data_IF_654377331034
#
_entry.id   IF_654377331034
#
_cell.length_a   1.000
_cell.length_b   1.000
_cell.length_c   1.000
_cell.angle_alpha   90.00
_cell.angle_beta   90.00
_cell.angle_gamma   90.00
#
_symmetry.space_group_name_H-M   'P 1'
#
loop_
_entity.id
_entity.type
_entity.pdbx_description
1 polymer ?
#
# COMPACT_ATOMS: atom_id res chain seq x y z
N UNK A 1 26.26 -8.26 -79.60
CA UNK A 1 26.78 -8.53 -78.28
C UNK A 1 26.51 -7.35 -77.68
N UNK A 2 26.07 -7.67 -76.32
CA UNK A 2 25.65 -6.58 -75.53
C UNK A 2 26.13 -7.14 -74.02
N UNK A 3 26.88 -6.46 -73.01
CA UNK A 3 27.35 -6.85 -72.12
C UNK A 3 26.43 -5.77 -71.32
N UNK A 4 25.71 -6.81 -70.31
CA UNK A 4 24.58 -6.01 -68.89
C UNK A 4 25.72 -6.56 -67.75
N UNK A 5 25.94 -5.28 -67.31
CA UNK A 5 26.78 -4.81 -65.93
C UNK A 5 25.49 -5.07 -64.83
N UNK A 6 25.43 -6.27 -64.13
CA UNK A 6 25.32 -6.55 -63.06
C UNK A 6 25.60 -5.80 -61.68
N UNK A 7 25.31 -4.81 -61.74
CA UNK A 7 24.94 -3.91 -60.09
C UNK A 7 24.58 -3.98 -58.70
N UNK A 8 25.87 -4.85 -57.83
CA UNK A 8 25.47 -5.52 -56.37
C UNK A 8 25.20 -4.38 -55.99
N UNK A 9 23.96 -4.20 -55.14
CA UNK A 9 23.48 -3.54 -54.35
C UNK A 9 23.63 -4.42 -53.07
N UNK A 10 24.61 -3.77 -51.99
CA UNK A 10 24.46 -4.15 -50.71
C UNK A 10 23.83 -3.82 -50.18
N UNK A 11 22.93 -4.75 -49.48
CA UNK A 11 21.67 -4.38 -48.51
C UNK A 11 22.64 -4.37 -46.74
N UNK A 12 22.58 -2.73 -46.61
CA UNK A 12 23.39 -2.81 -45.46
C UNK A 12 22.09 -2.91 -43.97
N UNK A 13 21.30 -3.91 -43.80
CA UNK A 13 20.94 -4.09 -42.90
C UNK A 13 21.51 -4.26 -41.40
N UNK A 14 20.64 -3.21 -40.53
CA UNK A 14 21.49 -2.58 -39.37
C UNK A 14 20.85 -3.59 -38.38
N UNK A 15 21.27 -4.66 -37.89
CA UNK A 15 21.30 -5.84 -37.13
C UNK A 15 21.06 -4.45 -35.76
N UNK A 16 19.24 -4.70 -35.72
CA UNK A 16 18.64 -4.79 -34.74
C UNK A 16 19.49 -5.00 -33.74
N UNK A 17 19.54 -3.83 -32.55
CA UNK A 17 20.29 -4.81 -30.88
C UNK A 17 19.20 -5.72 -30.34
N UNK A 18 19.43 -7.09 -30.04
CA UNK A 18 18.31 -7.27 -29.10
C UNK A 18 17.59 -6.54 -27.89
N UNK A 19 16.30 -6.76 -28.72
CA UNK A 19 15.32 -5.84 -27.34
C UNK A 19 15.61 -6.84 -26.16
N UNK A 20 15.97 -6.14 -25.13
CA UNK A 20 16.58 -6.32 -24.09
C UNK A 20 15.43 -7.28 -23.15
N UNK A 21 15.09 -7.96 -22.82
CA UNK A 21 14.13 -9.33 -22.16
C UNK A 21 13.46 -8.46 -21.06
N UNK A 22 12.12 -8.42 -21.23
CA UNK A 22 11.52 -7.22 -20.29
C UNK A 22 10.92 -8.32 -19.22
N UNK A 23 11.70 -7.92 -17.76
CA UNK A 23 11.50 -8.53 -16.71
C UNK A 23 9.97 -7.55 -15.99
N UNK A 24 9.56 -8.72 -15.63
CA UNK A 24 8.00 -8.48 -14.28
C UNK A 24 8.35 -8.41 -13.29
N UNK A 25 7.92 -7.32 -12.20
CA UNK A 25 8.30 -7.21 -11.02
C UNK A 25 7.45 -7.07 -10.12
N UNK A 26 6.80 -8.45 -9.30
CA UNK A 26 5.43 -9.03 -8.80
C UNK A 26 5.42 -7.73 -7.49
N UNK A 27 4.89 -6.84 -7.15
CA UNK A 27 4.78 -5.92 -6.35
C UNK A 27 3.50 -6.58 -5.26
N UNK A 28 3.63 -7.08 -4.25
CA UNK A 28 2.28 -7.06 -2.95
C UNK A 28 2.67 -5.85 -2.09
N UNK A 29 1.57 -4.95 -2.14
CA UNK A 29 1.24 -3.65 -1.72
C UNK A 29 -0.02 -3.86 -0.23
N UNK A 30 0.06 -2.96 0.56
CA UNK A 30 -1.05 -2.77 1.40
C UNK A 30 -1.83 -2.05 0.46
N UNK A 31 -3.43 -2.06 0.28
CA UNK A 31 -4.17 -1.57 -0.46
C UNK A 31 -4.06 0.08 -0.56
N UNK A 32 -3.70 0.48 0.40
CA UNK A 32 -3.06 2.28 1.05
C UNK A 32 -2.14 2.86 0.04
N UNK A 33 -1.48 2.33 -0.71
CA UNK A 33 -0.12 2.07 -1.30
C UNK A 33 -0.69 2.40 -3.07
N UNK A 34 -1.83 1.70 -2.96
CA UNK A 34 -2.09 1.83 -4.95
C UNK A 34 -2.41 3.20 -5.36
N UNK A 35 -2.81 3.75 -5.41
CA UNK A 35 -2.87 4.95 -5.45
C UNK A 35 -1.44 6.12 -5.79
N UNK A 36 -0.74 5.68 -4.97
CA UNK A 36 0.52 6.17 -5.63
C UNK A 36 1.49 5.37 -5.81
N UNK A 37 1.53 4.18 -6.16
CA UNK A 37 2.06 3.51 -6.62
C UNK A 37 1.55 3.22 -8.45
N UNK A 38 0.32 3.59 -8.11
CA UNK A 38 0.02 3.45 -10.09
C UNK A 38 0.12 4.51 -10.75
N UNK A 39 -0.19 5.87 -9.87
CA UNK A 39 -0.20 7.26 -10.37
C UNK A 39 0.57 7.40 -10.36
N UNK A 40 1.70 7.71 -9.55
CA UNK A 40 3.12 8.52 -9.17
C UNK A 40 4.32 7.57 -9.50
N UNK A 41 4.49 6.36 -8.71
CA UNK A 41 5.55 5.90 -8.48
C UNK A 41 5.96 5.25 -9.99
N UNK A 42 4.97 4.24 -10.25
CA UNK A 42 5.74 3.33 -11.18
C UNK A 42 5.73 3.88 -12.67
N UNK A 43 5.00 4.85 -12.94
CA UNK A 43 5.40 5.59 -14.10
C UNK A 43 6.55 6.29 -13.88
N UNK A 44 7.16 6.62 -12.78
CA UNK A 44 8.53 7.47 -12.70
C UNK A 44 9.56 7.06 -12.58
N UNK A 45 9.01 5.25 -12.03
CA UNK A 45 10.14 4.20 -11.92
C UNK A 45 10.77 3.46 -13.49
N UNK A 46 9.60 3.52 -14.17
CA UNK A 46 9.07 3.02 -15.68
C UNK A 46 10.59 3.90 -16.59
N UNK A 47 9.82 4.78 -16.42
CA UNK A 47 10.87 6.00 -17.22
C UNK A 47 12.45 5.56 -16.86
N UNK A 48 12.85 5.16 -15.95
CA UNK A 48 14.43 5.14 -15.85
C UNK A 48 14.60 3.84 -15.92
N UNK A 49 13.17 2.77 -15.93
CA UNK A 49 14.32 1.07 -16.01
C UNK A 49 12.60 0.97 -16.82
N UNK A 50 12.74 0.85 -18.26
CA UNK A 50 11.78 0.76 -19.18
C UNK A 50 11.80 -1.10 -19.40
N UNK A 51 12.64 -1.30 -19.22
CA UNK A 51 12.80 -3.10 -19.78
C UNK A 51 12.22 -3.60 -17.97
N UNK A 52 11.75 -2.79 -17.21
CA UNK A 52 11.16 -3.88 -16.00
C UNK A 52 9.37 -3.32 -15.84
N UNK A 53 9.11 -3.74 -16.08
CA UNK A 53 7.52 -4.03 -15.74
C UNK A 53 7.38 -3.86 -13.99
N UNK A 54 6.42 -2.92 -13.93
CA UNK A 54 5.89 -3.54 -12.29
C UNK A 54 4.87 -3.73 -12.52
N UNK A 55 3.79 -4.83 -12.03
CA UNK A 55 2.85 -5.63 -11.38
C UNK A 55 2.32 -5.41 -10.36
N UNK A 56 1.50 -4.25 -9.72
CA UNK A 56 0.66 -4.31 -8.26
C UNK A 56 0.07 -5.18 -8.38
N UNK A 57 0.08 -5.95 -6.69
CA UNK A 57 -1.49 -6.79 -5.98
C UNK A 57 -1.99 -6.42 -4.89
N UNK A 58 -3.16 -5.11 -4.77
CA UNK A 58 -2.65 -4.74 -3.56
C UNK A 58 -4.19 -4.63 -2.83
N UNK A 59 -3.85 -5.41 -1.57
CA UNK A 59 -5.14 -5.74 -0.46
C UNK A 59 -4.60 -5.52 0.79
N UNK A 60 -5.34 -5.85 1.68
CA UNK A 60 -5.20 -5.85 3.01
C UNK A 60 -4.07 -6.64 3.64
N UNK A 61 -2.64 -6.35 4.01
CA UNK A 61 -1.19 -7.10 4.12
C UNK A 61 -1.47 -8.92 5.14
N UNK A 62 -2.55 -8.50 5.84
CA UNK A 62 -2.63 -10.27 6.48
C UNK A 62 -3.18 -10.65 5.06
N UNK A 63 -4.18 -10.31 4.00
CA UNK A 63 -4.57 -11.58 3.07
C UNK A 63 -3.62 -11.33 2.07
N UNK A 64 -2.41 -10.90 1.56
CA UNK A 64 -1.36 -10.63 0.96
C UNK A 64 -0.66 -11.53 1.64
N UNK A 65 -0.56 -11.75 3.43
CA UNK A 65 0.58 -12.47 3.53
C UNK A 65 0.38 -13.52 3.70
N UNK A 66 -1.38 -14.15 3.80
CA UNK A 66 -1.89 -15.01 3.37
C UNK A 66 -1.70 -15.81 1.92
N UNK A 67 -1.40 -15.09 1.04
CA UNK A 67 -1.50 -15.33 -0.11
C UNK A 67 0.05 -15.51 -0.97
N UNK A 68 0.91 -15.07 -0.30
CA UNK A 68 2.32 -15.36 0.14
C UNK A 68 2.45 -16.70 0.57
N UNK A 69 2.09 -16.94 1.64
CA UNK A 69 1.62 -18.08 1.86
C UNK A 69 1.59 -19.21 1.82
N UNK A 70 0.27 -18.76 0.94
CA UNK A 70 -0.25 -20.54 -0.48
C UNK A 70 0.54 -19.65 -1.96
N UNK A 71 1.88 -19.40 -1.67
CA UNK A 71 1.93 -19.67 -3.29
C UNK A 71 2.16 -18.18 -4.19
N UNK A 72 1.74 -17.19 -3.70
CA UNK A 72 1.59 -15.87 -4.48
C UNK A 72 2.98 -15.57 -5.02
N UNK A 73 3.40 -15.65 -5.99
CA UNK A 73 4.83 -15.48 -6.57
C UNK A 73 5.09 -13.94 -6.54
N UNK A 74 5.25 -13.65 -5.52
CA UNK A 74 5.73 -12.21 -5.32
C UNK A 74 7.34 -11.81 -5.40
N UNK A 75 7.33 -10.74 -6.06
CA UNK A 75 8.90 -10.41 -5.45
C UNK A 75 9.44 -9.28 -4.09
N UNK A 76 8.27 -8.63 -3.83
CA UNK A 76 8.25 -7.51 -2.86
C UNK A 76 7.22 -7.72 -2.15
N UNK A 77 7.49 -7.49 -1.02
CA UNK A 77 6.18 -6.92 -0.30
C UNK A 77 6.28 -6.16 0.92
N UNK A 78 5.26 -5.15 0.56
CA UNK A 78 5.36 -3.94 1.18
C UNK A 78 3.70 -3.65 2.43
N UNK A 79 4.40 -3.69 3.52
CA UNK A 79 2.97 -4.37 4.60
C UNK A 79 2.42 -2.92 5.51
N UNK A 80 1.24 -2.87 5.74
CA UNK A 80 1.43 -1.27 6.61
C UNK A 80 1.19 -1.72 7.90
N UNK A 81 2.31 -2.77 8.49
CA UNK A 81 1.81 -3.10 9.46
C UNK A 81 3.46 -4.09 9.74
N UNK A 82 4.14 -4.03 10.94
CA UNK A 82 5.13 -4.68 10.90
C UNK A 82 4.91 -6.29 11.41
N UNK A 83 4.14 -6.34 12.23
CA UNK A 83 3.61 -7.67 12.04
C UNK A 83 3.44 -8.70 10.68
N UNK A 84 2.91 -8.03 10.01
CA UNK A 84 2.49 -9.35 8.55
C UNK A 84 3.95 -9.71 8.51
N UNK A 85 5.10 -8.15 8.14
CA UNK A 85 6.50 -8.24 7.70
C UNK A 85 6.93 -9.51 8.43
N UNK A 86 7.40 -8.99 10.00
CA UNK A 86 7.68 -9.90 10.89
C UNK A 86 7.26 -11.69 10.44
N UNK A 87 5.97 -11.59 10.49
CA UNK A 87 5.12 -13.14 10.71
C UNK A 87 6.05 -13.89 9.32
N UNK A 88 5.96 -13.07 8.00
CA UNK A 88 6.61 -13.92 6.64
C UNK A 88 7.63 -14.11 7.20
N UNK A 89 8.88 -12.83 7.56
CA UNK A 89 10.16 -13.46 8.00
C UNK A 89 10.64 -14.46 9.24
N UNK A 90 9.54 -14.81 9.62
CA UNK A 90 9.80 -16.19 10.64
C UNK A 90 9.56 -16.96 10.34
N UNK A 91 8.64 -16.99 9.29
CA UNK A 91 8.06 -18.14 8.69
C UNK A 91 9.44 -18.60 7.30
N UNK A 92 10.43 -17.65 7.35
CA UNK A 92 11.59 -17.51 6.27
C UNK A 92 11.18 -17.51 4.89
N UNK A 93 9.85 -16.63 4.41
CA UNK A 93 9.59 -16.14 3.18
C UNK A 93 10.39 -14.97 2.67
N UNK A 94 10.56 -14.26 3.27
CA UNK A 94 11.48 -12.87 3.59
C UNK A 94 13.26 -13.24 3.61
N UNK A 95 13.85 -12.18 2.37
CA UNK A 95 15.40 -12.15 2.59
C UNK A 95 15.00 -10.76 3.95
N UNK A 96 15.39 -11.57 5.08
CA UNK A 96 15.48 -10.86 5.89
C UNK A 96 16.45 -9.36 6.09
N UNK A 97 17.97 -9.57 5.42
CA UNK A 97 18.64 -8.27 5.19
C UNK A 97 17.99 -7.46 4.17
N UNK A 98 16.87 -8.07 3.48
CA UNK A 98 16.36 -6.92 2.57
C UNK A 98 15.34 -6.21 3.29
N UNK A 99 14.72 -6.02 4.85
CA UNK A 99 13.46 -5.73 5.71
C UNK A 99 14.14 -4.32 6.15
N UNK A 100 13.34 -3.32 5.27
CA UNK A 100 13.42 -2.04 6.27
C UNK A 100 12.33 -0.92 6.54
N UNK A 101 12.15 -0.25 7.30
CA UNK A 101 11.52 0.55 7.35
C UNK A 101 10.96 1.70 6.13
N UNK A 102 9.94 1.81 5.62
CA UNK A 102 9.76 2.20 4.33
C UNK A 102 9.24 3.95 4.85
N UNK A 103 7.81 3.71 5.39
CA UNK A 103 6.52 4.68 5.66
C UNK A 103 6.46 5.16 6.72
N UNK A 104 5.70 6.21 7.06
CA UNK A 104 5.22 6.32 8.17
C UNK A 104 3.73 7.17 8.02
N UNK A 105 2.33 6.40 8.85
CA UNK A 105 1.49 6.66 8.16
C UNK A 105 0.43 7.39 9.67
N UNK A 106 -0.75 7.62 9.76
CA UNK A 106 -1.47 7.53 11.06
C UNK A 106 -2.86 7.55 10.73
N UNK A 107 -3.02 6.67 11.97
CA UNK A 107 -4.78 6.30 12.52
C UNK A 107 -5.13 7.56 12.24
N UNK A 108 -6.60 7.79 11.64
CA UNK A 108 -7.87 8.88 11.31
C UNK A 108 -9.26 7.90 11.74
N UNK A 109 -9.70 9.12 12.63
CA UNK A 109 -11.64 8.95 12.51
C UNK A 109 -12.24 10.12 11.33
N UNK A 110 -12.81 9.29 10.94
CA UNK A 110 -13.17 9.86 9.66
C UNK A 110 -14.86 9.73 10.00
N UNK A 111 -16.15 10.67 9.34
CA UNK A 111 -17.16 10.89 8.92
C UNK A 111 -17.64 11.63 7.68
N UNK A 112 -18.87 11.19 6.87
CA UNK A 112 -19.56 11.62 5.39
C UNK A 112 -19.15 13.08 6.00
N UNK A 113 -18.75 14.06 4.48
CA UNK A 113 -18.96 14.96 4.57
C UNK A 113 -20.21 15.90 4.34
N UNK A 114 -21.02 15.23 3.92
CA UNK A 114 -22.54 15.85 3.96
C UNK A 114 -23.32 15.79 4.81
N UNK A 115 -23.16 15.46 6.35
CA UNK A 115 -23.84 15.02 7.52
C UNK A 115 -23.66 15.56 8.54
N UNK A 116 -24.79 16.10 9.32
CA UNK A 116 -23.74 16.86 10.63
C UNK A 116 -24.27 15.85 11.63
N UNK A 117 -22.53 15.00 11.47
CA UNK A 117 -22.03 13.98 12.64
C UNK A 117 -21.99 14.74 13.79
N UNK A 118 -22.63 13.70 15.21
CA UNK A 118 -23.07 13.88 16.44
C UNK A 118 -20.95 13.53 17.08
N UNK A 119 -20.16 12.65 16.12
CA UNK A 119 -18.72 12.28 16.63
C UNK A 119 -18.09 13.62 15.99
N UNK A 120 -17.36 13.91 17.57
CA UNK A 120 -16.31 15.06 17.30
C UNK A 120 -14.85 14.16 18.04
N UNK A 121 -15.03 13.21 18.19
CA UNK A 121 -13.31 12.76 19.04
C UNK A 121 -13.57 11.49 18.88
N UNK A 122 -12.49 10.41 18.89
CA UNK A 122 -12.04 8.90 18.79
C UNK A 122 -13.49 8.49 19.71
N UNK A 123 -13.72 8.76 20.93
CA UNK A 123 -14.31 8.56 22.10
C UNK A 123 -16.08 8.27 21.43
N UNK A 124 -16.49 9.39 20.62
CA UNK A 124 -17.90 9.21 20.27
C UNK A 124 -17.88 8.12 19.44
N UNK A 125 -16.94 7.80 18.59
CA UNK A 125 -17.40 6.12 17.89
C UNK A 125 -18.26 5.55 18.53
N UNK A 126 -18.01 5.73 19.71
CA UNK A 126 -19.35 4.66 20.34
C UNK A 126 -20.75 4.78 20.26
N UNK A 127 -20.71 6.22 20.02
CA UNK A 127 -22.34 6.21 20.12
C UNK A 127 -22.74 6.07 18.43
N UNK A 128 -21.39 6.48 17.45
CA UNK A 128 -21.90 6.07 15.87
C UNK A 128 -23.08 4.42 16.29
N UNK A 129 -24.06 4.52 14.67
CA UNK A 129 -25.17 3.72 14.50
C UNK A 129 -24.35 2.95 13.99
N UNK A 130 -23.73 3.00 12.70
CA UNK A 130 -22.93 1.88 11.59
C UNK A 130 -21.85 2.57 11.70
N UNK A 131 -20.63 2.15 12.25
CA UNK A 131 -19.28 2.18 12.56
C UNK A 131 -18.94 1.07 11.24
N UNK A 132 -17.36 1.90 10.69
CA UNK A 132 -16.73 0.65 9.81
C UNK A 132 -15.54 0.93 10.47
N UNK A 133 -14.59 -0.41 10.53
CA UNK A 133 -13.30 -0.64 10.64
C UNK A 133 -12.14 -2.02 10.18
N UNK A 134 -11.76 -1.35 9.65
CA UNK A 134 -10.90 -2.69 8.74
C UNK A 134 -10.73 -4.21 9.77
N UNK A 135 -11.61 -5.29 9.25
CA UNK A 135 -10.94 -6.78 10.46
C UNK A 135 -9.70 -6.53 10.59
N UNK A 136 -9.88 -6.71 12.19
CA UNK A 136 -8.79 -6.60 12.90
C UNK A 136 -7.70 -7.90 12.68
N UNK A 137 -8.74 -8.79 11.88
CA UNK A 137 -8.22 -10.21 11.52
C UNK A 137 -7.11 -10.24 10.57
N UNK A 138 -7.45 -9.06 10.07
CA UNK A 138 -6.42 -9.71 8.16
C UNK A 138 -5.78 -7.81 8.03
N UNK A 139 -6.76 -7.05 7.99
CA UNK A 139 -6.37 -5.84 7.86
C UNK A 139 -5.41 -4.58 9.36
N UNK A 140 -4.86 -4.28 8.57
CA UNK A 140 -3.84 -3.66 10.10
C UNK A 140 -4.60 -2.21 9.85
N UNK A 141 -5.00 -1.17 9.41
CA UNK A 141 -5.94 -0.51 9.94
C UNK A 141 -6.79 -0.73 11.17
N UNK A 142 -7.46 -2.09 10.67
CA UNK A 142 -8.61 -2.74 12.25
C UNK A 142 -7.49 -2.81 13.09
N UNK A 143 -6.09 -3.79 13.24
CA UNK A 143 -5.67 -3.70 14.20
C UNK A 143 -4.86 -2.60 14.99
N UNK A 144 -4.81 -1.77 14.07
CA UNK A 144 -4.84 -0.02 15.18
C UNK A 144 -5.78 0.40 15.62
N UNK A 145 -7.06 0.30 14.93
CA UNK A 145 -8.32 0.62 15.60
C UNK A 145 -8.62 -0.02 16.67
N UNK A 146 -8.42 -1.41 16.26
CA UNK A 146 -8.73 -2.84 18.14
C UNK A 146 -8.16 -1.56 19.03
N UNK A 147 -6.61 -1.64 18.90
CA UNK A 147 -5.67 -1.36 19.79
C UNK A 147 -6.23 0.24 20.30
N UNK A 148 -5.78 1.14 19.78
CA UNK A 148 -6.48 2.80 19.97
C UNK A 148 -7.96 2.48 20.56
N UNK A 149 -9.21 2.08 20.29
CA UNK A 149 -10.53 1.51 20.83
C UNK A 149 -10.49 1.05 22.15
N UNK A 150 -9.75 0.29 22.26
CA UNK A 150 -8.98 -0.49 23.23
C UNK A 150 -8.63 0.06 24.64
N UNK A 151 -7.54 0.91 24.13
CA UNK A 151 -6.84 1.86 25.04
C UNK A 151 -7.72 3.08 25.62
N UNK A 152 -8.93 3.62 24.86
CA UNK A 152 -9.81 4.31 25.37
C UNK A 152 -11.24 3.64 26.45
N UNK A 153 -11.06 2.13 26.10
CA UNK A 153 -12.29 2.11 26.91
C UNK A 153 -13.10 1.80 26.25
N UNK A 154 -13.51 2.00 24.47
CA UNK A 154 -14.76 1.58 24.38
C UNK A 154 -14.98 0.56 23.03
N UNK A 155 -13.73 -0.71 23.24
CA UNK A 155 -13.94 -1.23 21.76
C UNK A 155 -15.19 -1.95 21.62
N UNK A 156 -15.37 -2.70 23.34
CA UNK A 156 -16.70 -3.55 23.05
C UNK A 156 -18.19 -3.00 23.26
N UNK A 157 -17.80 -1.51 22.78
CA UNK A 157 -19.11 -0.76 22.69
C UNK A 157 -19.20 -0.40 21.06
N UNK A 158 -18.46 -0.40 20.53
CA UNK A 158 -17.88 -0.39 19.14
C UNK A 158 -18.05 -1.66 18.04
N UNK A 159 -17.04 -2.21 18.87
CA UNK A 159 -16.85 -3.79 17.89
C UNK A 159 -18.22 -4.45 17.48
N UNK A 160 -19.58 -4.45 18.26
CA UNK A 160 -20.31 -5.41 17.77
C UNK A 160 -21.43 -5.06 16.57
N UNK A 161 -20.93 -3.89 16.55
CA UNK A 161 -22.09 -2.71 15.71
C UNK A 161 -21.50 -2.49 14.61
N UNK A 162 -19.75 -2.41 14.74
CA UNK A 162 -18.69 -1.85 13.50
C UNK A 162 -18.94 -3.02 12.43
N UNK A 163 -19.22 -2.77 11.24
CA UNK A 163 -19.13 -3.32 9.71
C UNK A 163 -17.39 -3.52 9.77
N UNK A 164 -16.77 -4.50 9.46
CA UNK A 164 -15.41 -5.10 9.20
C UNK A 164 -15.30 -4.83 7.73
N UNK A 165 -14.99 -4.34 7.06
CA UNK A 165 -13.93 -3.93 6.03
C UNK A 165 -13.24 -5.00 5.72
N UNK A 166 -13.06 -5.52 4.17
CA UNK A 166 -12.10 -6.41 3.80
C UNK A 166 -10.18 -5.58 3.75
N UNK A 167 -10.33 -4.59 3.58
CA UNK A 167 -9.50 -3.62 3.66
C UNK A 167 -9.61 -2.54 4.01
N UNK A 168 -8.58 -1.33 4.13
CA UNK A 168 -8.86 0.62 4.52
C UNK A 168 -9.28 0.50 3.15
N UNK A 169 -9.64 0.79 2.36
CA UNK A 169 -10.10 1.03 1.09
C UNK A 169 -11.57 0.82 1.10
N UNK A 170 -11.90 -0.40 1.46
CA UNK A 170 -13.76 -0.79 1.58
C UNK A 170 -14.30 0.27 3.03
N UNK A 171 -13.64 0.15 4.35
CA UNK A 171 -14.13 1.25 4.67
C UNK A 171 -13.94 2.87 4.52
N UNK A 172 -12.98 3.18 3.77
CA UNK A 172 -13.40 4.70 3.51
C UNK A 172 -14.49 4.88 2.25
N UNK A 173 -14.46 4.15 1.22
CA UNK A 173 -15.54 4.03 0.86
C UNK A 173 -16.95 4.01 1.30
N UNK A 174 -17.11 3.10 2.37
CA UNK A 174 -18.67 3.23 2.95
C UNK A 174 -18.88 4.28 4.05
N UNK A 175 -17.84 5.08 4.48
CA UNK A 175 -17.92 6.40 4.85
C UNK A 175 -17.77 7.27 3.82
N UNK A 176 -17.16 7.42 2.73
CA UNK A 176 -17.34 8.11 1.71
C UNK A 176 -19.03 8.68 0.63
N UNK A 177 -19.57 7.18 0.66
CA UNK A 177 -20.48 6.94 0.34
C UNK A 177 -21.76 7.01 0.99
N UNK A 178 -21.61 7.18 2.54
CA UNK A 178 -22.57 7.41 3.76
C UNK A 178 -23.44 6.02 3.96
N UNK A 179 -22.69 5.09 3.55
CA UNK A 179 -23.05 3.41 3.85
C UNK A 179 -22.67 3.23 5.91
N UNK A 180 -22.18 4.17 5.57
CA UNK A 180 -21.26 3.70 7.75
C UNK A 180 -21.15 5.62 8.16
N UNK A 181 -21.78 5.48 9.09
CA UNK A 181 -21.75 7.33 9.77
C UNK A 181 -20.63 7.40 10.36
N UNK A 182 -19.08 6.36 10.73
CA UNK A 182 -18.31 7.00 10.95
C UNK A 182 -17.03 5.89 10.38
N UNK A 183 -15.84 6.49 10.41
CA UNK A 183 -14.58 4.86 10.27
C UNK A 183 -13.82 5.44 10.79
N UNK A 184 -12.56 4.24 10.66
CA UNK A 184 -11.13 4.51 11.34
C UNK A 184 -10.22 4.07 10.01
N UNK A 185 -9.57 5.28 9.37
CA UNK A 185 -8.71 4.53 8.15
C UNK A 185 -7.29 5.64 8.44
N UNK A 186 -6.35 5.03 7.66
CA UNK A 186 -5.17 6.00 7.42
C UNK A 186 -5.35 7.88 6.88
N UNK A 187 -4.49 8.48 7.53
CA UNK A 187 -4.53 9.77 6.90
C UNK A 187 -4.47 9.93 5.34
N UNK A 188 -3.91 9.17 4.99
CA UNK A 188 -3.44 8.94 3.56
C UNK A 188 -4.74 8.93 2.56
N UNK A 189 -5.36 7.54 2.99
CA UNK A 189 -6.54 7.20 2.68
C UNK A 189 -7.84 8.36 2.86
N UNK A 190 -8.22 9.04 3.73
CA UNK A 190 -8.84 10.44 3.61
C UNK A 190 -8.45 11.27 2.72
N UNK A 191 -6.90 11.51 2.90
CA UNK A 191 -6.65 12.63 1.73
C UNK A 191 -7.29 12.33 0.33
N UNK A 192 -7.48 10.98 0.03
CA UNK A 192 -7.71 10.87 -1.65
C UNK A 192 -9.46 11.14 -1.68
N UNK A 193 -9.83 11.10 -1.14
CA UNK A 193 -11.50 11.61 -0.81
C UNK A 193 -11.94 13.19 0.05
N UNK A 194 -10.98 13.70 0.37
CA UNK A 194 -11.00 14.67 1.03
C UNK A 194 -12.79 15.48 0.99
N UNK A 195 -12.89 15.80 -0.32
CA UNK A 195 -14.59 15.63 -0.74
C UNK A 195 -16.13 15.62 -0.08
N UNK A 196 -15.55 14.06 0.19
CA UNK A 196 -16.20 12.90 0.48
C UNK A 196 -16.33 12.34 2.30
N UNK A 197 -15.33 12.82 2.51
CA UNK A 197 -14.95 12.37 4.15
C UNK A 197 -14.55 13.69 4.34
N UNK A 198 -14.72 13.99 6.42
CA UNK A 198 -14.49 14.99 7.01
C UNK A 198 -13.29 14.22 8.08
N UNK A 199 -12.27 14.37 8.16
CA UNK A 199 -11.32 14.01 9.38
C UNK A 199 -11.72 14.84 10.37
N UNK A 200 -12.18 13.87 11.22
CA UNK A 200 -12.34 14.62 12.75
C UNK A 200 -11.41 14.75 13.67
N UNK A 201 -10.25 13.72 13.90
CA UNK A 201 -9.40 13.55 15.09
C UNK A 201 -8.43 12.46 14.32
N UNK A 202 -7.09 12.84 14.89
CA UNK A 202 -6.01 11.43 14.64
C UNK A 202 -6.29 10.46 16.00
N UNK A 203 -5.49 9.42 15.89
CA UNK A 203 -5.52 8.64 17.14
C UNK A 203 -5.07 9.28 18.00
N UNK A 204 -5.31 9.27 19.57
CA UNK A 204 -5.16 9.70 20.16
C UNK A 204 -3.54 9.63 21.07
N UNK A 205 -2.38 10.43 20.76
CA UNK A 205 -1.19 10.32 21.89
C UNK A 205 -1.42 9.08 23.34
N UNK A 206 -0.51 8.24 22.77
CA UNK A 206 -0.67 7.23 24.04
C UNK A 206 -1.42 6.11 23.23
N UNK A 207 -2.76 6.08 22.95
CA UNK A 207 -3.78 5.06 22.11
C UNK A 207 -3.01 4.10 21.33
N UNK A 208 -1.82 3.97 20.53
CA UNK A 208 -1.06 3.05 20.24
C UNK A 208 0.40 3.02 20.55
N UNK A 209 0.68 1.42 20.70
CA UNK A 209 1.97 1.27 21.77
C UNK A 209 2.87 1.29 20.75
N UNK A 210 2.68 1.65 19.33
CA UNK A 210 3.96 1.98 18.56
C UNK A 210 3.50 2.85 17.33
N UNK A 211 4.77 3.53 16.52
CA UNK A 211 4.23 4.35 15.47
C UNK A 211 3.62 3.03 14.35
N UNK A 212 2.54 3.80 13.26
CA UNK A 212 2.21 3.08 12.17
C UNK A 212 3.33 2.96 10.95
N UNK A 213 4.30 2.27 10.94
CA UNK A 213 4.98 2.27 10.10
C UNK A 213 4.80 0.74 8.70
N UNK A 214 5.30 1.05 7.89
CA UNK A 214 5.28 0.64 6.54
C UNK A 214 6.60 -0.48 6.34
N UNK A 215 7.03 -1.55 6.42
CA UNK A 215 8.04 -2.06 6.35
C UNK A 215 8.10 -2.80 5.25
N UNK A 216 9.23 -2.57 4.09
CA UNK A 216 9.09 -2.91 2.55
C UNK A 216 10.61 -4.10 2.73
N UNK A 217 9.97 -5.18 2.26
CA UNK A 217 11.41 -6.29 1.99
C UNK A 217 10.78 -7.19 1.24
N UNK A 218 11.85 -8.18 0.11
CA UNK A 218 11.75 -8.87 -0.94
C UNK A 218 11.93 -9.92 -0.55
N UNK A 219 11.30 -11.03 -1.23
CA UNK A 219 11.03 -12.14 -1.13
C UNK A 219 12.16 -13.09 -0.94
N UNK A 220 12.63 -13.92 -0.39
CA UNK A 220 13.64 -15.06 -0.50
C UNK A 220 13.60 -16.05 -1.70
N UNK A 221 12.38 -16.20 -2.51
CA UNK A 221 12.30 -16.86 -3.83
C UNK A 221 11.67 -15.81 -4.69
N UNK A 222 11.66 -14.75 -4.54
CA UNK A 222 12.16 -13.19 -5.50
C UNK A 222 12.48 -14.54 -6.86
N UNK A 223 11.44 -14.48 -8.30
CA UNK A 223 12.23 -14.81 -9.31
C UNK A 223 12.49 -13.61 -10.19
N UNK A 224 12.36 -12.40 -9.74
CA UNK A 224 13.07 -10.83 -10.34
C UNK A 224 13.79 -10.28 -9.07
N UNK A 225 14.10 -10.92 -8.43
CA UNK A 225 15.64 -10.61 -7.11
C UNK A 225 16.35 -9.14 -7.40
N UNK A 226 16.68 -9.26 -8.92
CA UNK A 226 18.09 -7.99 -9.47
C UNK A 226 16.87 -6.53 -9.25
N UNK A 227 15.67 -7.09 -10.13
CA UNK A 227 15.01 -5.99 -10.48
C UNK A 227 13.90 -5.51 -9.31
N UNK A 228 14.12 -6.66 -8.56
CA UNK A 228 13.27 -5.90 -7.36
C UNK A 228 13.91 -5.25 -6.52
N UNK A 229 15.94 -5.18 -6.08
CA UNK A 229 16.68 -4.38 -5.74
C UNK A 229 16.32 -3.04 -5.93
N UNK A 230 16.42 -3.19 -7.50
CA UNK A 230 16.50 -1.60 -8.09
C UNK A 230 15.20 -0.94 -7.68
N UNK A 231 13.97 -1.56 -7.90
CA UNK A 231 12.57 -0.96 -7.30
C UNK A 231 12.75 -0.61 -5.67
N UNK A 232 13.17 -1.39 -4.91
CA UNK A 232 13.94 -0.81 -3.58
C UNK A 232 14.33 0.18 -3.37
N UNK A 233 15.38 0.29 -4.16
CA UNK A 233 16.09 1.07 -4.04
C UNK A 233 15.55 2.29 -4.73
N UNK A 234 14.97 2.38 -5.76
CA UNK A 234 14.50 3.88 -5.99
C UNK A 234 13.33 4.53 -5.32
N UNK A 235 12.31 3.35 -4.44
CA UNK A 235 11.59 3.53 -3.66
C UNK A 235 12.33 4.34 -2.24
N UNK A 236 13.93 4.45 -2.04
CA UNK A 236 14.09 5.47 -0.92
C UNK A 236 14.81 6.51 -1.19
N UNK A 237 14.69 6.89 -2.74
CA UNK A 237 15.02 8.05 -3.18
C UNK A 237 14.04 9.48 -2.91
N UNK A 238 14.91 10.53 -2.49
CA UNK A 238 14.53 11.49 -2.46
C UNK A 238 13.24 12.04 -3.44
N UNK A 239 13.15 11.92 -4.57
CA UNK A 239 11.96 12.06 -5.23
C UNK A 239 10.52 11.38 -5.29
N UNK A 240 10.87 9.53 -4.78
CA UNK A 240 10.02 8.79 -4.45
C UNK A 240 9.44 9.17 -3.01
N UNK A 241 10.24 9.80 -2.38
CA UNK A 241 9.86 10.38 -0.80
C UNK A 241 8.92 11.43 -1.24
N UNK A 242 9.25 12.82 -2.25
CA UNK A 242 8.23 13.24 -2.67
C UNK A 242 7.01 12.88 -3.02
N UNK A 243 6.88 12.07 -3.84
CA UNK A 243 5.77 11.20 -4.34
C UNK A 243 5.02 10.82 -3.06
N UNK A 244 5.68 10.07 -2.40
CA UNK A 244 5.11 9.64 -1.32
C UNK A 244 4.23 10.84 -0.11
N UNK A 245 5.24 11.71 0.21
CA UNK A 245 4.42 13.22 0.79
C UNK A 245 3.13 13.38 0.12
N UNK A 246 3.06 13.55 -1.07
CA UNK A 246 2.36 14.15 -1.89
C UNK A 246 0.43 13.36 -1.57
N UNK A 247 0.89 12.39 -0.83
CA UNK A 247 -0.24 11.31 -0.74
C UNK A 247 -0.31 11.28 0.84
N UNK A 248 0.23 12.23 1.62
CA UNK A 248 0.56 12.32 2.96
C UNK A 248 1.40 11.06 3.52
N UNK A 249 2.16 10.65 2.94
CA UNK A 249 2.86 9.35 3.45
C UNK A 249 4.52 10.05 4.09
N UNK A 250 4.60 9.95 5.34
CA UNK A 250 6.00 10.62 5.96
C UNK A 250 7.03 9.51 6.09
N UNK A 251 8.57 9.93 5.61
CA UNK A 251 9.71 8.77 5.48
C UNK A 251 9.74 8.40 7.46
N UNK A 252 9.93 7.73 7.40
CA UNK A 252 10.07 7.33 9.02
C UNK A 252 11.70 7.97 9.47
N UNK A 253 11.84 8.21 10.23
CA UNK A 253 12.78 8.49 11.02
C UNK A 253 13.84 7.96 11.43
#
# INVERSE_FOLDING_TARGET
>A
MALVAIGCGGDNKKAAAPAKEQKTVQLAAAASLEKVFEQQLIPMFNQKHPEIKIQGVYDASGKLQSQIENGLNADIFISAANKQMQALDKKGYMDSASIKPLLENKLVLIVPANGNSPIKEFKDLAKAKHPAIGDPSSVPAGQYAREALASLGIWEQVRPKASLGTNVTQVLNWVGEGSADAGLVYATDAALIKDKVIVIAEAPIGSLKKPIIYPIGILKKAPQGAAAKELVAFLQTDAAMQAFNKYGFAKTK
#
